data_IF_737901934391
#
_entry.id   IF_737901934391
#
_cell.length_a   1.000
_cell.length_b   1.000
_cell.length_c   1.000
_cell.angle_alpha   90.00
_cell.angle_beta   90.00
_cell.angle_gamma   90.00
#
_symmetry.space_group_name_H-M   'P 1'
#
loop_
_entity.id
_entity.type
_entity.pdbx_description
1 polymer ?
#
# COMPACT_ATOMS: atom_id res chain seq x y z
N UNK A 1 -33.13 -5.89 -64.35
CA UNK A 1 -33.20 -4.74 -63.25
C UNK A 1 -32.80 -5.51 -62.29
N UNK A 2 -31.39 -5.72 -61.91
CA UNK A 2 -31.13 -6.78 -60.32
C UNK A 2 -30.04 -5.76 -59.86
N UNK A 3 -31.27 -5.67 -58.24
CA UNK A 3 -30.84 -5.43 -57.23
C UNK A 3 -30.30 -6.34 -56.21
N UNK A 4 -29.28 -6.17 -55.89
CA UNK A 4 -28.46 -6.80 -55.33
C UNK A 4 -28.25 -6.30 -53.65
N UNK A 5 -28.88 -6.82 -52.92
CA UNK A 5 -29.12 -7.24 -51.52
C UNK A 5 -28.13 -7.20 -50.97
N UNK A 6 -27.17 -6.13 -50.20
CA UNK A 6 -25.99 -6.35 -49.24
C UNK A 6 -26.35 -6.41 -48.03
N UNK A 7 -26.32 -8.00 -47.39
CA UNK A 7 -26.58 -7.65 -46.30
C UNK A 7 -24.68 -7.39 -45.91
N UNK A 8 -25.16 -6.31 -45.04
CA UNK A 8 -23.97 -5.95 -44.09
C UNK A 8 -23.63 -6.96 -42.44
N UNK A 9 -23.00 -7.71 -42.52
CA UNK A 9 -22.64 -8.82 -41.78
C UNK A 9 -22.13 -8.04 -40.72
N UNK A 10 -22.45 -7.25 -39.49
CA UNK A 10 -22.54 -6.67 -38.29
C UNK A 10 -21.90 -7.76 -37.59
N UNK A 11 -20.15 -7.58 -37.79
CA UNK A 11 -19.44 -8.21 -37.16
C UNK A 11 -19.55 -7.45 -35.53
N UNK A 12 -20.03 -8.12 -34.38
CA UNK A 12 -19.55 -8.09 -33.29
C UNK A 12 -18.51 -8.48 -32.50
N UNK A 13 -17.32 -7.63 -32.85
CA UNK A 13 -16.11 -7.52 -32.53
C UNK A 13 -16.37 -7.62 -31.00
N UNK A 14 -15.84 -9.23 -30.11
CA UNK A 14 -15.66 -9.43 -28.99
C UNK A 14 -14.80 -8.17 -28.06
N UNK A 15 -15.05 -7.23 -27.34
CA UNK A 15 -14.49 -6.52 -26.83
C UNK A 15 -13.44 -7.54 -25.80
N UNK A 16 -12.24 -8.18 -26.46
CA UNK A 16 -11.57 -9.02 -25.20
C UNK A 16 -11.41 -7.91 -23.81
N UNK A 17 -12.11 -8.59 -23.29
CA UNK A 17 -11.91 -7.91 -21.52
C UNK A 17 -10.91 -8.07 -21.06
N UNK A 18 -9.54 -6.39 -21.47
CA UNK A 18 -8.71 -6.44 -20.63
C UNK A 18 -8.46 -7.12 -19.40
N UNK A 19 -7.99 -7.80 -18.85
CA UNK A 19 -7.52 -8.19 -17.30
C UNK A 19 -7.18 -7.36 -16.96
N UNK A 20 -7.70 -6.93 -15.36
CA UNK A 20 -7.23 -6.46 -14.12
C UNK A 20 -5.62 -6.87 -14.39
N UNK A 21 -4.80 -6.11 -14.23
CA UNK A 21 -3.46 -6.59 -13.97
C UNK A 21 -3.11 -6.30 -12.75
N UNK A 22 -2.71 -7.07 -12.03
CA UNK A 22 -2.46 -7.06 -10.29
C UNK A 22 -0.63 -7.42 -10.19
N UNK A 23 -0.19 -6.13 -9.53
CA UNK A 23 1.74 -6.94 -8.79
C UNK A 23 0.94 -7.06 -7.22
N UNK A 24 2.07 -7.79 -6.77
CA UNK A 24 2.32 -8.25 -5.59
C UNK A 24 3.03 -7.79 -5.06
N UNK A 25 3.07 -7.06 -3.39
CA UNK A 25 4.27 -6.95 -2.81
C UNK A 25 3.71 -7.89 -1.35
N UNK A 26 4.60 -8.27 -1.14
CA UNK A 26 4.56 -9.39 0.00
C UNK A 26 5.69 -10.36 0.00
N UNK A 27 6.77 -10.41 1.23
CA UNK A 27 8.08 -11.26 1.26
C UNK A 27 7.20 -12.28 2.00
N UNK A 28 5.57 -12.81 2.28
CA UNK A 28 5.46 -13.97 2.43
C UNK A 28 5.08 -15.28 1.44
N UNK A 29 6.05 -15.95 0.79
CA UNK A 29 5.69 -16.59 -0.59
C UNK A 29 3.73 -17.35 -0.29
N UNK A 30 3.96 -18.38 1.08
CA UNK A 30 2.58 -19.08 1.03
C UNK A 30 1.19 -17.91 1.19
N UNK A 31 1.69 -16.70 1.42
CA UNK A 31 0.67 -15.66 1.20
C UNK A 31 0.47 -15.46 -0.50
N UNK A 32 1.42 -15.19 -1.25
CA UNK A 32 1.35 -14.83 -2.56
C UNK A 32 1.03 -16.19 -3.21
N UNK A 33 1.41 -17.23 -2.68
CA UNK A 33 1.08 -18.41 -3.53
C UNK A 33 -0.76 -18.92 -3.22
N UNK A 34 -1.31 -18.55 -1.81
CA UNK A 34 -2.66 -18.11 -1.48
C UNK A 34 -3.49 -16.79 -2.39
N UNK A 35 -2.90 -16.06 -3.06
CA UNK A 35 -3.30 -15.17 -3.99
C UNK A 35 -3.61 -15.99 -5.28
N UNK A 36 -2.07 -16.40 -5.75
CA UNK A 36 -1.90 -17.02 -6.71
C UNK A 36 -3.18 -18.09 -7.04
N UNK A 37 -2.84 -18.90 -6.35
CA UNK A 37 -4.33 -19.76 -6.28
C UNK A 37 -6.21 -19.45 -5.94
N UNK A 38 -6.03 -17.99 -5.59
CA UNK A 38 -7.18 -17.73 -5.53
C UNK A 38 -8.01 -17.19 -6.72
N UNK A 39 -7.02 -17.08 -7.55
CA UNK A 39 -7.07 -15.65 -8.84
C UNK A 39 -6.79 -16.71 -10.07
N UNK A 40 -5.92 -18.41 -9.75
CA UNK A 40 -6.00 -18.37 -11.03
C UNK A 40 -6.77 -19.15 -11.86
N UNK A 41 -7.97 -19.07 -11.55
CA UNK A 41 -9.09 -19.32 -12.15
C UNK A 41 -10.20 -18.24 -12.82
N UNK A 42 -9.42 -16.73 -12.43
CA UNK A 42 -9.89 -15.50 -13.02
C UNK A 42 -10.08 -15.19 -14.36
N UNK A 43 -11.09 -15.01 -15.00
CA UNK A 43 -11.21 -14.67 -16.26
C UNK A 43 -11.30 -12.96 -16.27
N UNK A 44 -10.97 -12.59 -15.53
CA UNK A 44 -10.69 -10.84 -15.22
C UNK A 44 -10.17 -10.31 -14.54
N UNK A 45 -9.12 -11.14 -13.70
CA UNK A 45 -8.00 -10.15 -13.44
C UNK A 45 -6.88 -11.32 -13.56
N UNK A 46 -5.39 -10.87 -13.35
CA UNK A 46 -4.08 -11.78 -13.44
C UNK A 46 -3.16 -11.18 -12.99
N UNK A 47 -2.59 -11.73 -12.30
CA UNK A 47 -1.17 -11.59 -11.61
C UNK A 47 -0.15 -11.23 -12.79
N UNK A 48 0.28 -10.26 -12.47
CA UNK A 48 1.47 -9.22 -13.77
C UNK A 48 3.07 -9.46 -13.11
N UNK A 49 2.89 -9.32 -11.62
CA UNK A 49 4.41 -9.64 -10.77
C UNK A 49 3.90 -9.95 -9.23
N UNK A 50 5.08 -10.47 -8.84
CA UNK A 50 4.82 -10.73 -7.62
C UNK A 50 6.34 -10.86 -6.91
N UNK A 51 6.33 -9.41 -5.81
CA UNK A 51 7.45 -9.12 -5.19
C UNK A 51 8.18 -9.54 -3.93
N UNK A 52 9.48 -9.45 -3.41
CA UNK A 52 9.49 -9.49 -1.93
C UNK A 52 9.95 -8.27 -1.45
N UNK A 53 10.71 -7.21 -2.34
CA UNK A 53 11.45 -6.73 -1.46
C UNK A 53 10.78 -5.18 -1.86
N UNK A 54 10.55 -4.24 -1.25
CA UNK A 54 9.74 -2.47 -1.42
C UNK A 54 10.83 -1.98 -3.09
N UNK A 55 12.05 -1.98 -2.81
CA UNK A 55 12.59 -1.35 -3.60
C UNK A 55 12.52 -2.20 -5.30
N UNK A 56 11.93 -3.05 -5.41
CA UNK A 56 11.90 -4.14 -6.73
C UNK A 56 10.58 -3.14 -7.40
N UNK A 57 9.65 -2.21 -6.31
CA UNK A 57 8.38 -2.07 -7.15
C UNK A 57 8.19 -0.90 -7.97
N UNK A 58 8.72 -0.21 -8.08
CA UNK A 58 9.45 0.84 -8.89
C UNK A 58 9.39 0.40 -10.44
N UNK A 59 10.84 -0.19 -10.36
CA UNK A 59 11.10 -1.21 -11.46
C UNK A 59 10.45 -2.23 -12.23
N UNK A 60 9.59 -2.63 -11.20
CA UNK A 60 8.91 -3.94 -11.54
C UNK A 60 7.53 -3.08 -12.39
N UNK A 61 7.06 -2.36 -11.72
CA UNK A 61 5.60 -1.16 -12.31
C UNK A 61 6.26 -0.08 -13.73
N UNK A 62 7.38 0.15 -13.94
CA UNK A 62 7.88 0.83 -14.94
C UNK A 62 8.18 -0.65 -16.04
N UNK A 63 8.47 -1.53 -15.82
CA UNK A 63 8.57 -2.75 -16.72
C UNK A 63 7.04 -3.43 -17.14
N UNK A 64 6.54 -3.45 -16.21
CA UNK A 64 5.54 -4.30 -16.31
C UNK A 64 3.93 -3.37 -15.67
N UNK A 65 3.11 -2.59 -15.98
CA UNK A 65 2.47 -2.04 -15.30
C UNK A 65 1.13 -2.91 -15.01
N UNK A 66 0.96 -2.19 -13.72
CA UNK A 66 -0.26 -3.23 -13.18
C UNK A 66 -1.77 -1.76 -12.77
N UNK A 67 -2.46 -2.18 -12.52
CA UNK A 67 -3.60 -1.54 -12.41
C UNK A 67 -4.13 -1.36 -11.13
N UNK A 68 -3.86 -2.77 -10.79
CA UNK A 68 -3.84 -3.03 -8.51
C UNK A 68 -2.56 -3.57 -8.25
N UNK A 69 -2.14 -2.71 -7.30
CA UNK A 69 -1.01 -3.62 -5.87
C UNK A 69 -1.93 -3.74 -4.82
N UNK A 70 -1.54 -5.06 -4.70
CA UNK A 70 -1.56 -5.59 -3.17
C UNK A 70 -0.70 -5.47 -2.81
N UNK A 71 -0.53 -4.71 -1.52
CA UNK A 71 0.84 -4.41 -0.26
C UNK A 71 0.28 -4.58 0.90
N UNK A 72 1.55 -5.48 1.52
CA UNK A 72 1.57 -5.49 2.51
C UNK A 72 2.80 -4.45 3.32
N UNK A 73 2.59 -4.21 4.74
CA UNK A 73 3.30 -2.84 4.83
C UNK A 73 4.39 -3.88 5.58
N UNK A 74 4.28 -4.75 6.04
CA UNK A 74 5.91 -5.31 6.54
C UNK A 74 6.82 -5.82 5.66
N UNK A 75 7.15 -5.51 4.38
CA UNK A 75 7.87 -5.67 3.46
C UNK A 75 8.99 -5.55 3.65
N UNK A 76 10.39 -5.87 3.71
CA UNK A 76 11.88 -5.65 3.85
C UNK A 76 12.06 -4.33 2.53
N UNK A 77 12.93 -3.45 2.96
CA UNK A 77 12.92 -2.40 2.11
C UNK A 77 14.23 -3.22 0.93
N UNK A 78 14.79 -3.98 0.80
CA UNK A 78 15.82 -4.96 0.24
C UNK A 78 16.15 -5.84 0.90
N UNK A 79 16.90 -6.76 -0.13
CA UNK A 79 17.53 -7.66 0.30
C UNK A 79 19.08 -7.70 1.36
N UNK A 80 19.46 -6.07 0.86
CA UNK A 80 20.76 -5.75 2.34
C UNK A 80 19.79 -4.58 3.04
N UNK A 81 18.86 -4.74 3.22
CA UNK A 81 18.33 -3.78 4.21
C UNK A 81 16.62 -4.18 4.43
N UNK A 82 16.50 -5.18 5.87
CA UNK A 82 15.81 -5.79 6.42
C UNK A 82 14.68 -4.69 7.04
N UNK A 83 14.91 -3.52 7.10
CA UNK A 83 13.74 -2.46 7.78
C UNK A 83 12.72 -2.46 7.11
N UNK A 84 11.58 -2.21 7.83
CA UNK A 84 10.40 -2.08 6.27
C UNK A 84 10.41 -1.01 5.64
N UNK A 85 9.65 -1.47 4.51
CA UNK A 85 9.61 -0.26 3.35
C UNK A 85 9.01 1.01 3.58
N UNK A 86 9.03 2.04 3.36
CA UNK A 86 8.32 2.85 3.89
C UNK A 86 7.06 3.29 3.29
N UNK A 87 5.80 2.62 3.55
CA UNK A 87 4.87 2.53 2.98
C UNK A 87 4.13 4.02 2.85
N UNK A 88 4.37 5.09 4.23
CA UNK A 88 3.78 6.63 4.26
C UNK A 88 4.31 7.48 3.65
N UNK A 89 5.39 7.19 2.70
CA UNK A 89 5.83 7.38 1.88
C UNK A 89 5.64 7.27 0.49
N UNK A 90 6.01 5.86 0.00
CA UNK A 90 5.58 5.13 -1.36
C UNK A 90 4.52 5.40 -1.43
N UNK A 91 3.18 4.92 -1.41
CA UNK A 91 1.68 5.18 -1.83
C UNK A 91 1.95 6.38 -2.46
N UNK A 92 1.85 7.79 -1.66
CA UNK A 92 1.34 8.95 -2.09
C UNK A 92 2.56 8.87 -3.69
N UNK A 93 3.45 8.67 -3.46
CA UNK A 93 5.01 8.89 -4.30
C UNK A 93 3.94 7.70 -5.45
N UNK A 94 3.66 6.80 -5.85
CA UNK A 94 3.29 5.84 -6.55
C UNK A 94 2.09 6.46 -7.42
N UNK A 95 1.19 6.67 -6.14
CA UNK A 95 -0.26 7.11 -7.14
C UNK A 95 0.33 8.47 -8.08
N UNK A 96 0.88 9.52 -7.48
CA UNK A 96 1.33 10.70 -8.36
C UNK A 96 2.31 10.39 -9.64
N UNK A 97 3.24 8.87 -9.51
CA UNK A 97 3.80 8.46 -11.02
C UNK A 97 2.95 7.78 -11.86
N UNK A 98 1.96 7.14 -11.32
CA UNK A 98 1.16 5.95 -11.87
C UNK A 98 -0.53 6.38 -11.40
N UNK A 99 -1.42 7.29 -11.83
CA UNK A 99 -2.12 8.19 -11.33
C UNK A 99 -3.35 6.92 -11.38
N UNK A 100 -3.34 6.10 -12.58
CA UNK A 100 -4.37 5.10 -12.74
C UNK A 100 -4.11 3.95 -11.77
N UNK A 101 -3.24 3.75 -10.99
CA UNK A 101 -2.73 2.85 -10.02
C UNK A 101 -3.78 2.83 -8.98
N UNK A 102 -4.11 1.84 -8.69
CA UNK A 102 -5.00 1.30 -7.20
C UNK A 102 -3.95 0.77 -6.13
N UNK A 103 -4.30 1.04 -5.26
CA UNK A 103 -3.41 0.44 -4.07
C UNK A 103 -4.64 0.04 -2.78
N UNK A 104 -4.51 -1.34 -2.95
CA UNK A 104 -5.34 -2.15 -1.87
C UNK A 104 -4.05 -2.87 -0.76
N UNK A 105 -4.27 -2.63 0.08
CA UNK A 105 -3.17 -2.72 1.56
C UNK A 105 -4.03 -4.45 2.30
N UNK A 106 -2.55 -5.26 2.56
CA UNK A 106 -3.01 -6.65 2.97
C UNK A 106 -2.20 -6.95 4.15
N UNK A 107 -2.68 -6.76 5.53
CA UNK A 107 -1.85 -6.39 6.14
C UNK A 107 -2.52 -7.67 7.96
N UNK A 108 -1.43 -7.76 8.70
CA UNK A 108 -1.84 -8.30 9.69
C UNK A 108 -2.01 -7.12 10.93
N UNK A 109 -1.43 -6.00 10.80
CA UNK A 109 -1.49 -4.61 11.70
C UNK A 109 -3.00 -4.50 11.52
N UNK A 110 -3.52 -3.89 12.76
CA UNK A 110 -4.88 -3.44 13.54
C UNK A 110 -4.86 -2.05 14.61
N UNK A 111 -3.31 -1.89 14.32
CA UNK A 111 -3.46 -0.12 14.66
C UNK A 111 -4.16 0.65 14.03
N UNK A 112 -5.11 1.86 14.96
CA UNK A 112 -5.93 2.76 13.95
C UNK A 112 -5.20 3.15 13.34
N UNK A 113 -4.23 3.90 13.86
CA UNK A 113 -3.34 5.06 13.33
C UNK A 113 -2.91 4.96 12.09
N UNK A 114 -2.67 3.32 12.22
CA UNK A 114 -1.61 2.66 11.21
C UNK A 114 -2.44 2.71 10.04
N UNK A 115 -3.79 1.77 9.89
CA UNK A 115 -5.11 1.69 9.07
C UNK A 115 -5.48 3.62 8.32
N UNK A 116 -5.44 4.17 9.75
CA UNK A 116 -5.65 5.64 9.55
C UNK A 116 -5.00 6.16 8.25
N UNK A 117 -3.55 6.14 8.49
CA UNK A 117 -2.67 7.12 8.11
C UNK A 117 -2.53 6.42 6.46
N UNK A 118 -2.78 5.20 6.27
CA UNK A 118 -2.48 4.37 5.40
C UNK A 118 -3.47 5.08 4.15
N UNK A 119 -5.40 4.76 4.58
CA UNK A 119 -5.81 5.18 3.83
C UNK A 119 -6.06 6.66 3.37
N UNK A 120 -5.40 7.36 4.86
CA UNK A 120 -5.21 8.76 4.42
C UNK A 120 -4.04 9.17 2.73
N UNK A 121 -3.33 8.12 2.98
CA UNK A 121 -2.20 8.00 2.36
C UNK A 121 -2.65 8.14 0.52
N UNK A 122 -3.83 7.25 0.47
CA UNK A 122 -4.69 7.80 -0.56
C UNK A 122 -4.39 6.17 -1.04
N UNK A 123 -4.80 4.68 -0.05
CA UNK A 123 -4.85 3.88 -0.59
C UNK A 123 -6.05 3.53 -1.15
N UNK A 124 -7.08 2.69 -1.54
CA UNK A 124 -8.55 2.29 -2.23
C UNK A 124 -8.93 1.25 -1.06
N UNK A 125 -8.34 0.63 -0.06
CA UNK A 125 -8.59 -0.92 1.03
C UNK A 125 -7.91 -0.73 1.89
N UNK A 126 -8.10 -1.28 2.98
CA UNK A 126 -7.30 -1.65 4.01
C UNK A 126 -8.02 -3.66 4.34
N UNK A 127 -7.24 -4.17 4.04
CA UNK A 127 -8.17 -5.93 4.55
C UNK A 127 -6.97 -6.59 5.71
N UNK A 128 -7.35 -7.42 6.37
CA UNK A 128 -6.34 -7.52 7.39
C UNK A 128 -6.94 -9.20 6.85
N UNK A 129 -5.13 -10.18 7.10
CA UNK A 129 -4.70 -11.27 6.61
C UNK A 129 -5.45 -11.78 6.96
N UNK A 130 -6.07 -11.79 8.41
CA UNK A 130 -6.86 -12.31 8.94
C UNK A 130 -8.51 -12.88 8.69
N UNK A 131 -8.87 -11.68 7.98
CA UNK A 131 -10.41 -11.79 7.07
C UNK A 131 -10.39 -12.91 6.10
N UNK A 132 -10.39 -13.94 6.55
CA UNK A 132 -10.78 -15.12 5.68
C UNK A 132 -12.24 -15.06 4.58
N UNK A 133 -12.90 -14.35 4.89
CA UNK A 133 -14.59 -14.48 4.22
C UNK A 133 -13.59 -13.02 3.48
N UNK A 134 -13.35 -11.80 3.39
CA UNK A 134 -12.58 -10.97 2.46
C UNK A 134 -11.62 -11.39 1.67
N UNK A 135 -10.89 -12.37 1.98
CA UNK A 135 -9.67 -13.03 1.06
C UNK A 135 -10.92 -13.80 0.41
N UNK A 136 -11.34 -14.88 0.66
CA UNK A 136 -12.19 -15.50 -0.35
C UNK A 136 -12.74 -15.40 -1.61
N UNK A 137 -13.24 -13.82 -1.76
CA UNK A 137 -13.74 -12.54 -2.43
C UNK A 137 -12.89 -11.85 -3.27
N UNK A 138 -11.10 -12.31 -2.84
CA UNK A 138 -10.52 -11.32 -3.60
C UNK A 138 -10.56 -10.53 -4.77
N UNK A 139 -11.15 -11.48 -5.85
CA UNK A 139 -11.05 -10.83 -7.49
C UNK A 139 -12.71 -9.59 -7.06
N UNK A 140 -13.96 -10.06 -6.44
CA UNK A 140 -14.35 -9.06 -6.61
C UNK A 140 -14.06 -7.48 -5.58
N UNK A 141 -13.61 -8.02 -4.63
CA UNK A 141 -12.87 -6.66 -3.78
C UNK A 141 -11.70 -6.27 -4.86
N UNK A 142 -10.54 -6.66 -5.76
CA UNK A 142 -9.94 -6.27 -6.71
C UNK A 142 -10.89 -5.35 -7.77
N UNK A 143 -12.00 -5.84 -8.18
CA UNK A 143 -12.37 -5.66 -9.42
C UNK A 143 -13.36 -3.99 -8.77
N UNK A 144 -14.04 -4.20 -7.48
CA UNK A 144 -14.78 -2.73 -6.84
C UNK A 144 -13.70 -2.45 -6.69
N UNK A 145 -12.46 -1.70 -6.29
CA UNK A 145 -11.27 -1.02 -5.87
C UNK A 145 -10.99 -0.88 -7.27
N UNK A 146 -10.51 -1.18 -8.41
CA UNK A 146 -10.60 -0.86 -9.38
C UNK A 146 -11.61 -0.17 -10.05
N UNK A 147 -12.40 0.12 -9.90
CA UNK A 147 -13.77 0.37 -10.29
C UNK A 147 -13.82 1.60 -9.74
N UNK A 148 -12.90 2.27 -8.43
CA UNK A 148 -13.21 3.68 -7.84
C UNK A 148 -13.77 3.08 -6.46
N UNK A 149 -14.29 1.90 -6.00
CA UNK A 149 -14.67 1.89 -4.61
C UNK A 149 -13.65 1.81 -4.08
N UNK A 150 -13.83 2.04 -2.18
CA UNK A 150 -13.28 1.92 -1.15
C UNK A 150 -13.70 0.45 -0.49
N UNK A 151 -12.35 0.07 0.11
CA UNK A 151 -12.59 -1.59 0.53
C UNK A 151 -11.94 -1.31 2.05
N UNK A 152 -13.02 -1.71 2.88
CA UNK A 152 -12.31 -1.97 4.44
C UNK A 152 -12.77 -3.48 4.88
N UNK A 153 -12.27 -4.48 4.94
CA UNK A 153 -12.38 -5.54 6.01
C UNK A 153 -13.49 -5.26 6.93
N UNK A 154 -14.15 -6.08 7.38
CA UNK A 154 -15.25 -5.92 8.35
C UNK A 154 -14.57 -5.23 9.76
N UNK A 155 -13.24 -5.98 10.41
CA UNK A 155 -12.25 -5.45 11.29
C UNK A 155 -11.94 -4.22 11.20
N UNK A 156 -11.34 -3.73 10.31
CA UNK A 156 -10.91 -2.80 9.94
C UNK A 156 -11.68 -1.44 9.79
N UNK A 157 -12.84 -1.59 9.42
CA UNK A 157 -13.42 -0.90 9.19
C UNK A 157 -14.17 -0.80 10.90
N UNK A 158 -14.26 -1.54 11.21
CA UNK A 158 -15.20 -1.55 13.14
C UNK A 158 -13.95 -0.66 13.92
N UNK A 159 -12.43 -0.85 13.37
CA UNK A 159 -11.29 -0.08 14.00
C UNK A 159 -11.55 1.37 14.16
N UNK A 160 -11.68 1.36 12.71
CA UNK A 160 -11.90 3.15 12.11
C UNK A 160 -12.93 3.73 12.76
N UNK A 161 -14.07 3.17 13.17
CA UNK A 161 -15.27 3.92 13.71
C UNK A 161 -15.54 3.61 14.85
N UNK A 162 -14.88 3.17 15.68
CA UNK A 162 -14.78 2.99 17.23
C UNK A 162 -13.92 4.30 17.49
N UNK A 163 -13.52 4.97 17.06
CA UNK A 163 -12.80 6.16 17.35
C UNK A 163 -13.52 7.86 17.08
N UNK A 164 -14.52 7.94 16.74
CA UNK A 164 -15.16 9.00 16.24
C UNK A 164 -14.93 9.95 17.31
N UNK A 165 -14.66 9.83 18.52
CA UNK A 165 -14.88 10.56 19.30
C UNK A 165 -13.46 11.46 19.72
N UNK A 166 -13.70 12.92 18.53
CA UNK A 166 -12.34 13.61 19.10
C UNK A 166 -10.78 13.81 19.04
N UNK A 167 -10.26 13.20 18.13
CA UNK A 167 -8.96 13.33 18.60
C UNK A 167 -8.37 13.29 17.19
N UNK A 168 -7.96 14.36 17.15
CA UNK A 168 -6.83 14.66 16.10
C UNK A 168 -6.03 13.84 15.91
N UNK A 169 -5.26 13.18 14.78
CA UNK A 169 -4.13 12.53 14.42
C UNK A 169 -3.13 13.42 15.09
N UNK A 170 -2.11 12.70 16.32
CA UNK A 170 -1.16 13.31 16.96
C UNK A 170 -0.21 13.45 16.18
N UNK A 171 -0.13 13.13 15.00
CA UNK A 171 1.13 13.70 13.83
C UNK A 171 0.48 13.62 12.47
N UNK A 172 0.79 15.03 12.04
CA UNK A 172 0.40 15.27 10.61
C UNK A 172 1.15 13.98 9.34
N UNK A 173 0.55 13.96 8.64
CA UNK A 173 0.40 13.15 7.51
C UNK A 173 2.13 13.55 7.14
N UNK A 174 2.35 14.29 6.94
CA UNK A 174 4.09 14.57 6.32
C UNK A 174 4.98 14.34 7.68
N UNK A 175 4.48 14.38 9.23
CA UNK A 175 5.21 13.72 10.49
C UNK A 175 5.29 12.25 10.30
N UNK A 176 4.80 11.67 9.72
CA UNK A 176 4.70 10.20 10.10
C UNK A 176 5.39 9.80 8.62
N UNK A 177 4.94 10.56 7.41
CA UNK A 177 5.98 9.99 6.26
C UNK A 177 7.44 10.35 6.79
N UNK A 178 7.85 11.38 7.16
CA UNK A 178 9.59 11.43 7.68
C UNK A 178 10.12 10.40 8.90
N UNK A 179 8.55 9.99 9.37
CA UNK A 179 9.22 9.14 10.56
C UNK A 179 9.38 7.58 10.09
N UNK A 180 8.59 7.32 9.12
CA UNK A 180 8.11 5.67 8.29
C UNK A 180 9.85 6.31 7.35
N UNK A 181 10.26 7.12 6.94
CA UNK A 181 11.84 7.02 6.29
C UNK A 181 13.09 7.17 7.38
N UNK A 182 12.75 7.71 8.36
CA UNK A 182 13.31 7.52 9.63
C UNK A 182 13.47 5.57 9.74
N UNK A 183 12.92 5.22 9.86
CA UNK A 183 12.35 3.78 9.78
C UNK A 183 13.29 3.22 8.89
N UNK A 184 12.75 3.34 8.33
CA UNK A 184 13.13 2.25 6.44
C UNK A 184 15.14 2.44 6.35
N UNK A 185 15.08 3.90 6.85
CA UNK A 185 16.96 3.93 6.73
C UNK A 185 17.64 4.82 7.80
N UNK A 186 17.88 4.38 8.73
CA UNK A 186 17.83 5.04 10.54
C UNK A 186 19.21 5.80 10.06
N UNK A 187 20.63 5.64 9.31
CA UNK A 187 21.54 6.27 9.02
C UNK A 187 21.30 7.46 7.96
N UNK A 188 20.43 7.37 7.28
CA UNK A 188 19.84 8.74 6.59
C UNK A 188 20.48 9.80 7.29
N UNK A 189 20.98 10.79 6.65
CA UNK A 189 21.38 12.19 6.92
C UNK A 189 19.59 12.89 6.94
N UNK A 190 19.30 14.34 7.46
CA UNK A 190 18.32 14.70 7.15
C UNK A 190 17.77 15.54 5.88
N UNK A 191 19.75 15.70 5.40
CA UNK A 191 19.76 15.86 3.68
C UNK A 191 19.40 15.03 2.60
N UNK A 192 19.56 14.08 3.32
CA UNK A 192 18.98 12.40 2.33
C UNK A 192 17.35 12.09 2.64
N UNK A 193 16.93 12.39 3.82
CA UNK A 193 15.69 12.42 3.51
C UNK A 193 15.12 13.35 3.12
N UNK A 194 15.49 14.69 2.93
CA UNK A 194 14.47 15.95 1.95
C UNK A 194 14.75 15.39 0.87
N UNK A 195 16.33 14.86 0.33
CA UNK A 195 15.93 14.47 -1.11
C UNK A 195 14.64 13.24 -1.40
N UNK A 196 14.66 12.54 -0.46
CA UNK A 196 13.68 11.08 -0.62
C UNK A 196 12.22 11.89 -0.70
N UNK A 197 11.95 12.81 0.35
CA UNK A 197 11.01 13.95 0.30
C UNK A 197 10.65 14.81 -0.57
N UNK A 198 11.58 14.96 -1.36
CA UNK A 198 11.43 16.44 -2.88
C UNK A 198 11.43 18.07 -1.73
N UNK A 199 11.61 18.17 -0.48
CA UNK A 199 11.48 19.01 0.20
C UNK A 199 12.69 19.46 1.00
N UNK A 200 13.07 20.83 1.97
CA UNK A 200 14.20 21.24 2.10
C UNK A 200 14.84 20.46 3.37
N UNK A 201 16.03 20.83 3.83
CA UNK A 201 16.38 19.80 5.07
C UNK A 201 15.97 20.69 6.15
N UNK A 202 15.79 22.14 6.14
CA UNK A 202 15.01 22.60 7.09
C UNK A 202 13.71 22.17 7.52
N UNK A 203 12.93 22.04 6.21
CA UNK A 203 11.25 21.83 6.30
C UNK A 203 11.57 20.15 7.14
N UNK A 204 12.56 19.19 6.64
CA UNK A 204 12.63 17.74 7.28
C UNK A 204 12.70 18.18 8.90
N UNK A 205 13.84 18.88 9.07
CA UNK A 205 14.13 19.27 10.68
C UNK A 205 12.98 19.66 11.44
N UNK A 206 12.07 20.56 10.79
CA UNK A 206 11.13 20.81 11.66
C UNK A 206 9.67 20.18 11.61
N UNK A 207 10.22 19.08 10.94
CA UNK A 207 8.84 18.08 10.89
C UNK A 207 8.93 16.64 11.83
N UNK A 208 10.76 16.86 12.10
CA UNK A 208 11.07 15.95 12.80
C UNK A 208 11.07 16.33 14.15
N UNK A 209 11.35 17.80 14.36
CA UNK A 209 11.38 18.31 16.07
C UNK A 209 9.88 18.49 15.91
N UNK A 210 8.78 18.81 15.36
CA UNK A 210 7.40 18.81 15.98
C UNK A 210 7.11 17.23 16.06
N UNK A 211 7.48 16.37 15.38
CA UNK A 211 6.91 15.14 15.80
C UNK A 211 7.97 14.71 17.41
N UNK A 212 8.68 15.00 17.68
CA UNK A 212 9.41 14.55 18.68
C UNK A 212 8.45 15.22 19.92
N UNK A 213 8.87 16.82 19.95
CA UNK A 213 7.65 17.59 20.80
C UNK A 213 5.97 16.72 20.96
N UNK A 214 5.97 16.24 20.22
CA UNK A 214 4.07 15.88 20.18
C UNK A 214 4.18 14.28 21.07
N UNK A 215 5.24 13.14 20.50
CA UNK A 215 5.66 12.24 21.37
C UNK A 215 6.56 12.49 22.24
N UNK A 216 6.94 13.61 22.66
CA UNK A 216 7.18 13.36 24.37
C UNK A 216 8.78 13.21 24.22
N UNK A 217 9.21 12.80 23.15
CA UNK A 217 10.97 12.72 23.47
C UNK A 217 11.83 13.49 22.54
N UNK A 218 13.04 13.28 22.30
CA UNK A 218 13.79 14.23 22.36
C UNK A 218 15.12 14.03 21.26
N UNK A 219 15.30 12.23 20.83
CA UNK A 219 15.75 11.86 19.76
C UNK A 219 14.98 11.22 18.39
N UNK A 220 15.78 10.87 17.75
CA UNK A 220 15.43 10.17 16.04
C UNK A 220 14.42 8.98 16.90
N UNK A 221 15.42 7.95 17.12
CA UNK A 221 15.16 6.28 17.33
C UNK A 221 14.25 6.57 18.65
N UNK A 222 14.26 7.74 19.42
CA UNK A 222 13.02 7.56 20.91
C UNK A 222 11.83 7.71 20.11
N UNK A 223 11.76 8.96 18.73
CA UNK A 223 10.43 9.21 17.87
C UNK A 223 10.03 7.85 17.14
N UNK A 224 11.01 7.64 16.32
CA UNK A 224 10.18 6.14 15.89
C UNK A 224 9.64 4.90 16.72
N UNK A 225 10.78 4.67 17.74
CA UNK A 225 10.50 3.35 18.84
C UNK A 225 8.84 4.17 19.19
N UNK A 226 8.70 5.10 19.85
CA UNK A 226 7.43 5.61 20.70
C UNK A 226 6.34 5.78 19.01
N UNK A 227 6.49 6.15 18.06
CA UNK A 227 6.24 6.05 16.92
C UNK A 227 4.99 4.50 16.54
N UNK A 228 6.03 3.70 16.38
CA UNK A 228 5.62 2.06 16.01
C UNK A 228 5.00 1.67 17.72
N UNK A 229 5.44 1.85 19.06
CA UNK A 229 4.43 1.18 20.14
C UNK A 229 3.34 2.06 19.81
N UNK A 230 2.83 3.24 19.53
CA UNK A 230 1.44 3.88 19.36
C UNK A 230 1.18 3.24 18.05
N UNK A 231 1.49 2.73 17.18
CA UNK A 231 0.87 1.98 15.73
C UNK A 231 0.32 3.32 14.75
N UNK A 232 1.57 3.87 14.64
CA UNK A 232 1.53 5.02 13.99
C UNK A 232 2.34 5.10 12.63
N UNK A 233 3.59 4.33 12.83
CA UNK A 233 4.33 3.92 11.33
C UNK A 233 4.15 2.14 11.59
N UNK A 234 4.62 1.64 10.66
CA UNK A 234 5.08 -0.05 10.31
C UNK A 234 5.67 -0.29 11.75
N UNK A 235 4.62 -1.05 12.37
CA UNK A 235 5.57 -2.17 13.45
C UNK A 235 6.64 -2.89 13.20
N UNK A 236 7.38 -3.19 14.09
CA UNK A 236 8.75 -4.65 13.94
C UNK A 236 7.65 -5.61 13.15
N UNK A 237 9.09 -6.14 11.79
CA UNK A 237 8.42 -7.29 11.71
C UNK A 237 8.64 -8.15 12.80
N UNK A 238 6.92 -9.22 12.76
CA UNK A 238 7.32 -10.22 13.90
C UNK A 238 8.35 -11.09 13.44
N UNK A 239 9.63 -11.62 14.34
CA UNK A 239 10.48 -12.30 13.52
C UNK A 239 9.70 -13.68 14.19
N UNK A 240 8.78 -14.37 12.95
CA UNK A 240 8.53 -15.78 13.26
C UNK A 240 9.67 -16.31 13.06
N UNK A 241 10.58 -17.07 13.66
CA UNK A 241 11.37 -17.70 14.00
C UNK A 241 10.58 -19.43 13.74
N UNK A 242 10.29 -20.07 12.54
CA UNK A 242 10.10 -21.12 12.20
C UNK A 242 11.44 -21.93 12.75
#
# INVERSE_FOLDING_TARGET
MVIFDTLALSGKGSRMSNKIRVAILDDHQSIVDGYRFRLSNSHRVTIVSALSFGDELEPSLANQPADVLLLDISVPTSPGNPNPYPILHAIPTLLQRYPNLVILVISMHVERGLIRAVMEAGASGYILKEDQATLRDLENVIISVHNGGIHLSRKANDILLRGVDGNESLLSKRQLEALSLCLSFPDSTTAELAKKMSISNSTVRNLLSGAYIKLGVRTRNAAVTKARQLGLISPEAANFHF
#
